data_IF_556610141886
#
_entry.id   IF_556610141886
#
_cell.length_a   1.000
_cell.length_b   1.000
_cell.length_c   1.000
_cell.angle_alpha   90.00
_cell.angle_beta   90.00
_cell.angle_gamma   90.00
#
_symmetry.space_group_name_H-M   'P 1'
#
loop_
_entity.id
_entity.type
_entity.pdbx_description
1 polymer ?
#
# COMPACT_ATOMS: atom_id res chain seq x y z
N UNK A 1 -22.21 12.09 7.21
CA UNK A 1 -21.91 11.17 7.97
C UNK A 1 -21.40 9.74 6.88
N UNK A 2 -20.48 9.68 6.66
CA UNK A 2 -20.16 8.31 5.94
C UNK A 2 -19.51 7.34 6.41
N UNK A 3 -19.12 6.40 6.59
CA UNK A 3 -18.22 5.05 6.21
C UNK A 3 -16.80 5.46 6.00
N UNK A 4 -15.93 5.45 7.04
CA UNK A 4 -14.27 5.62 6.40
C UNK A 4 -14.09 5.17 5.23
N UNK A 5 -14.28 3.78 5.24
CA UNK A 5 -14.36 3.48 3.69
C UNK A 5 -14.37 3.87 2.60
N UNK A 6 -16.07 4.28 2.24
CA UNK A 6 -16.16 5.22 1.65
C UNK A 6 -15.83 6.93 1.17
N UNK A 7 -15.53 7.25 2.21
CA UNK A 7 -15.25 8.80 2.96
C UNK A 7 -13.97 8.69 2.13
N UNK A 8 -12.69 7.38 2.86
CA UNK A 8 -11.40 7.61 2.01
C UNK A 8 -11.71 7.42 0.30
N UNK A 9 -12.44 6.16 0.01
CA UNK A 9 -12.40 5.81 -1.14
C UNK A 9 -12.58 7.18 -2.53
N UNK A 10 -13.72 8.30 -2.18
CA UNK A 10 -13.87 9.27 -2.47
C UNK A 10 -13.01 10.19 -2.34
N UNK A 11 -12.52 10.48 -0.86
CA UNK A 11 -11.23 11.48 -1.38
C UNK A 11 -10.25 11.44 -1.86
N UNK A 12 -9.71 10.09 -2.20
CA UNK A 12 -8.14 10.32 -2.87
C UNK A 12 -8.69 9.87 -4.07
N UNK A 13 -9.43 8.58 -4.52
CA UNK A 13 -9.83 7.65 -5.81
C UNK A 13 -10.94 8.46 -7.13
N UNK A 14 -11.29 9.24 -6.18
CA UNK A 14 -13.15 9.88 -6.71
C UNK A 14 -12.37 10.72 -7.93
N UNK A 15 -13.29 11.27 -8.91
CA UNK A 15 -13.44 12.24 -9.93
C UNK A 15 -12.24 13.31 -9.27
N UNK A 16 -12.68 13.69 -8.25
CA UNK A 16 -11.65 14.98 -7.86
C UNK A 16 -11.15 14.98 -6.77
N UNK A 17 -10.52 13.49 -6.49
CA UNK A 17 -9.53 12.78 -5.77
C UNK A 17 -8.10 13.50 -5.74
N UNK A 18 -7.80 13.64 -4.26
CA UNK A 18 -6.45 13.77 -4.18
C UNK A 18 -5.42 12.82 -5.44
N UNK A 19 -5.41 11.81 -5.23
CA UNK A 19 -4.37 11.20 -6.55
C UNK A 19 -4.61 11.40 -7.84
N UNK A 20 -5.94 12.11 -8.09
CA UNK A 20 -6.27 12.87 -9.46
C UNK A 20 -5.63 13.27 -9.68
N UNK A 21 -5.13 14.96 -8.75
CA UNK A 21 -4.74 16.13 -9.04
C UNK A 21 -3.21 16.03 -9.54
N UNK A 22 -2.74 16.90 -9.91
CA UNK A 22 -1.63 17.33 -10.70
C UNK A 22 -0.36 17.20 -10.05
N UNK A 23 -0.89 17.86 -8.74
CA UNK A 23 0.24 18.18 -7.66
C UNK A 23 0.66 16.62 -7.03
N UNK A 24 -0.26 15.64 -7.12
CA UNK A 24 -0.26 14.39 -6.61
C UNK A 24 0.36 14.31 -5.35
N UNK A 25 1.00 13.01 -4.84
CA UNK A 25 1.80 12.74 -3.58
C UNK A 25 3.04 13.14 -3.90
N UNK A 26 3.50 13.00 -4.95
CA UNK A 26 5.04 13.45 -5.09
C UNK A 26 5.46 15.26 -4.89
N UNK A 27 4.10 15.80 -4.76
CA UNK A 27 4.32 17.30 -4.38
C UNK A 27 4.34 17.54 -2.68
N UNK A 28 4.19 16.56 -2.25
CA UNK A 28 4.19 16.25 -0.70
C UNK A 28 5.05 15.21 0.04
N UNK A 29 5.37 14.67 -0.88
CA UNK A 29 6.10 13.08 0.20
C UNK A 29 7.32 13.03 -0.54
N UNK A 30 8.38 12.53 -0.04
CA UNK A 30 9.68 11.95 -0.24
C UNK A 30 9.56 10.63 -0.14
N UNK A 31 9.57 9.59 -1.33
CA UNK A 31 9.14 8.24 -0.70
C UNK A 31 11.10 7.51 -1.33
N UNK A 32 10.98 6.43 -1.10
CA UNK A 32 12.05 6.01 -1.13
C UNK A 32 12.61 5.50 -2.43
N UNK A 33 12.00 5.47 -3.55
CA UNK A 33 12.35 5.77 -5.06
C UNK A 33 12.78 7.47 -5.17
N UNK A 34 12.56 8.20 -4.19
CA UNK A 34 13.03 9.88 -3.81
C UNK A 34 14.65 9.72 -3.42
N UNK A 35 14.36 9.03 -2.27
CA UNK A 35 15.61 8.58 -1.58
C UNK A 35 16.88 8.57 -2.14
N UNK A 36 17.52 7.42 -3.13
CA UNK A 36 18.68 6.43 -3.55
C UNK A 36 17.67 6.08 -5.04
N UNK A 37 17.57 6.36 -6.14
CA UNK A 37 16.63 5.88 -6.88
C UNK A 37 17.38 4.52 -7.88
N UNK A 38 18.91 5.23 -7.90
CA UNK A 38 19.95 4.11 -8.68
C UNK A 38 19.99 2.77 -8.36
N UNK A 39 20.26 3.07 -6.61
CA UNK A 39 20.73 1.87 -5.57
C UNK A 39 19.24 1.05 -5.84
N UNK A 40 18.22 1.65 -5.33
CA UNK A 40 16.98 1.16 -5.67
C UNK A 40 16.56 0.34 -6.73
N UNK A 41 17.34 1.09 -7.79
CA UNK A 41 16.38 0.14 -9.00
C UNK A 41 17.46 -1.01 -9.32
N UNK A 42 18.64 -0.76 -9.24
CA UNK A 42 19.87 -1.92 -9.46
C UNK A 42 19.51 -3.22 -8.29
N UNK A 43 18.78 -2.75 -6.78
CA UNK A 43 18.50 -3.50 -6.01
C UNK A 43 17.40 -4.30 -6.38
N UNK A 44 16.36 -3.79 -6.96
CA UNK A 44 14.67 -4.30 -7.82
C UNK A 44 15.51 -5.42 -9.29
N UNK A 45 16.41 -5.45 -9.70
CA UNK A 45 16.65 -6.10 -10.90
C UNK A 45 17.43 -6.89 -10.82
N UNK A 46 18.12 -6.80 -9.20
CA UNK A 46 19.00 -8.16 -8.86
C UNK A 46 17.86 -9.29 -8.44
N UNK A 47 16.89 -8.34 -7.83
CA UNK A 47 15.93 -9.10 -7.38
C UNK A 47 15.34 -9.80 -8.09
N UNK A 48 14.41 -8.87 -9.43
CA UNK A 48 13.88 -9.42 -10.17
C UNK A 48 14.75 -10.77 -10.70
N UNK A 49 16.01 -10.93 -11.28
CA UNK A 49 16.98 -11.60 -11.55
C UNK A 49 16.84 -13.20 -10.75
N UNK A 50 16.67 -12.77 -9.14
CA UNK A 50 16.63 -13.81 -8.45
C UNK A 50 15.53 -14.91 -8.82
N UNK A 51 14.40 -14.31 -8.94
CA UNK A 51 13.30 -14.89 -8.78
C UNK A 51 12.90 -15.20 -9.94
N UNK A 52 14.02 -14.98 -11.69
CA UNK A 52 13.87 -15.77 -12.64
C UNK A 52 12.95 -14.55 -13.85
N UNK A 53 12.52 -13.35 -13.14
CA UNK A 53 12.01 -12.38 -13.87
C UNK A 53 12.45 -11.35 -14.51
N UNK A 54 11.98 -11.00 -16.05
CA UNK A 54 12.63 -10.37 -16.69
C UNK A 54 11.86 -8.95 -16.96
N UNK A 55 10.33 -9.21 -16.56
CA UNK A 55 9.80 -7.80 -16.98
C UNK A 55 9.43 -7.22 -15.20
N UNK A 56 8.75 -6.04 -15.39
CA UNK A 56 8.21 -5.13 -13.64
C UNK A 56 7.33 -5.19 -14.46
N UNK A 57 6.27 -5.17 -13.07
CA UNK A 57 4.96 -4.12 -12.64
C UNK A 57 4.82 -3.61 -11.97
N UNK A 58 4.49 -2.29 -12.01
CA UNK A 58 4.81 -1.40 -10.98
C UNK A 58 3.37 -1.46 -10.73
N UNK A 59 2.64 -1.23 -9.77
CA UNK A 59 1.40 -1.04 -9.45
C UNK A 59 1.05 0.12 -8.06
N UNK A 60 0.48 1.21 -8.78
CA UNK A 60 0.78 2.62 -7.78
C UNK A 60 1.69 3.17 -8.04
N UNK A 61 2.35 3.13 -9.39
CA UNK A 61 3.71 3.33 -9.73
C UNK A 61 3.71 4.86 -9.51
N UNK A 62 2.77 5.48 -9.74
CA UNK A 62 2.48 7.34 -9.11
C UNK A 62 2.78 7.89 -10.02
N UNK A 63 4.30 8.78 -10.60
CA UNK A 63 4.58 9.45 -11.68
C UNK A 63 5.61 8.70 -12.36
N UNK A 64 5.63 6.93 -12.11
CA UNK A 64 6.91 6.14 -12.53
C UNK A 64 8.53 6.83 -11.67
N UNK A 65 8.56 6.81 -11.08
CA UNK A 65 9.91 7.56 -10.40
C UNK A 65 10.86 6.23 -10.20
N UNK A 66 10.60 5.21 -9.60
CA UNK A 66 11.37 3.74 -9.51
C UNK A 66 11.36 3.27 -11.38
N UNK A 67 10.19 3.12 -11.84
CA UNK A 67 10.02 2.89 -13.83
C UNK A 67 11.11 3.65 -14.29
N UNK A 68 11.42 4.76 -14.28
CA UNK A 68 12.29 5.92 -14.71
C UNK A 68 13.52 5.34 -14.52
N UNK A 69 13.78 4.83 -13.24
CA UNK A 69 15.33 4.57 -13.00
C UNK A 69 15.49 3.48 -13.46
N UNK A 70 14.57 2.62 -13.34
CA UNK A 70 14.99 0.96 -14.26
C UNK A 70 14.84 0.49 -15.27
N UNK A 71 14.91 2.04 -16.31
CA UNK A 71 15.31 1.69 -17.74
C UNK A 71 16.54 1.64 -17.80
N UNK A 72 17.72 2.23 -17.14
CA UNK A 72 18.85 1.60 -16.96
C UNK A 72 19.45 0.82 -17.22
N UNK A 73 18.23 -0.57 -16.56
CA UNK A 73 18.74 -1.83 -15.67
C UNK A 73 18.30 -2.85 -17.21
N UNK A 74 19.28 -4.07 -16.96
CA UNK A 74 18.74 -5.13 -18.12
C UNK A 74 18.02 -5.81 -18.12
N UNK A 75 16.52 -5.12 -18.21
CA UNK A 75 15.01 -5.49 -18.02
C UNK A 75 14.69 -5.55 -19.64
N UNK A 76 13.83 -6.51 -19.72
CA UNK A 76 12.98 -6.90 -21.18
C UNK A 76 11.82 -5.61 -21.01
N UNK A 77 10.95 -5.63 -20.26
CA UNK A 77 9.96 -4.62 -20.08
C UNK A 77 9.81 -4.11 -19.07
N UNK A 78 8.99 -2.92 -18.91
CA UNK A 78 8.41 -2.00 -17.67
C UNK A 78 7.25 -1.62 -17.95
N UNK A 79 6.25 -1.75 -17.01
CA UNK A 79 4.76 -1.55 -16.90
C UNK A 79 4.56 -0.57 -15.90
N UNK A 80 3.79 0.76 -15.70
CA UNK A 80 3.46 1.09 -14.84
C UNK A 80 2.01 1.20 -14.93
N UNK A 81 1.39 1.12 -13.63
CA UNK A 81 -0.04 0.94 -13.44
C UNK A 81 -0.80 2.14 -12.37
N UNK A 82 -1.70 3.06 -12.72
CA UNK A 82 -2.10 3.15 -11.57
C UNK A 82 -3.73 4.72 -11.87
N UNK A 83 -3.70 5.09 -11.05
CA UNK A 83 -5.28 5.28 -11.07
C UNK A 83 -5.44 6.69 -12.31
N UNK A 84 -4.24 7.56 -12.60
CA UNK A 84 -3.76 8.74 -13.41
C UNK A 84 -3.67 8.32 -15.05
N UNK A 85 -3.77 9.03 -15.95
CA UNK A 85 -3.22 8.69 -17.47
C UNK A 85 -1.67 9.29 -17.22
N UNK A 86 -0.85 8.37 -18.39
CA UNK A 86 0.50 8.45 -18.28
C UNK A 86 1.16 9.98 -18.13
N UNK A 87 2.38 10.03 -17.28
CA UNK A 87 3.12 10.77 -16.87
C UNK A 87 3.87 11.28 -18.14
N UNK A 88 4.09 13.00 -18.08
CA UNK A 88 4.47 13.22 -19.49
C UNK A 88 5.90 13.05 -19.78
N UNK A 89 6.48 12.57 -18.66
CA UNK A 89 8.04 13.09 -18.40
C UNK A 89 8.32 11.68 -18.47
N UNK A 90 7.45 10.14 -18.65
CA UNK A 90 7.69 8.84 -18.72
C UNK A 90 8.31 8.07 -19.65
N UNK A 91 9.47 7.88 -19.95
CA UNK A 91 10.40 7.37 -21.17
C UNK A 91 9.49 6.35 -21.74
N UNK A 92 9.65 6.58 -22.80
CA UNK A 92 8.72 6.03 -23.89
C UNK A 92 8.93 4.10 -24.33
N UNK A 93 9.89 3.52 -23.82
CA UNK A 93 10.41 2.54 -23.56
C UNK A 93 9.02 1.90 -22.42
N UNK A 94 8.37 2.37 -20.75
CA UNK A 94 7.84 2.29 -20.48
C UNK A 94 6.11 2.31 -20.84
N UNK A 95 5.72 0.93 -20.85
CA UNK A 95 4.37 0.79 -20.89
C UNK A 95 3.22 1.36 -19.95
N UNK A 96 2.21 1.92 -20.03
CA UNK A 96 1.51 2.51 -19.06
C UNK A 96 0.04 2.09 -18.83
N UNK A 97 -0.54 1.67 -18.05
CA UNK A 97 -2.24 1.27 -17.86
C UNK A 97 -2.75 2.09 -16.89
N UNK A 98 -3.66 3.05 -17.10
CA UNK A 98 -4.74 3.80 -16.29
C UNK A 98 -5.55 2.85 -15.63
N UNK A 99 -4.87 2.45 -14.66
CA UNK A 99 -5.59 0.84 -13.68
C UNK A 99 -5.45 -0.02 -13.99
N UNK A 100 -5.50 -1.48 -13.28
CA UNK A 100 -5.55 -2.46 -13.04
C UNK A 100 -6.74 -3.40 -13.70
N UNK A 101 -7.26 -2.91 -14.58
CA UNK A 101 -8.57 -3.23 -15.27
C UNK A 101 -8.42 -3.17 -16.42
N UNK A 102 -7.58 -2.40 -17.21
CA UNK A 102 -6.92 -1.95 -18.32
C UNK A 102 -5.48 -2.99 -18.75
N UNK A 103 -5.02 -3.19 -17.52
CA UNK A 103 -3.60 -4.01 -17.88
C UNK A 103 -3.95 -5.17 -18.75
N UNK A 104 -2.95 -5.31 -19.80
CA UNK A 104 -3.18 -6.54 -20.32
C UNK A 104 -2.33 -7.84 -19.52
N UNK A 105 -3.12 -9.01 -19.36
CA UNK A 105 -2.65 -10.36 -18.94
C UNK A 105 -1.01 -10.76 -19.13
N UNK A 106 -0.63 -10.21 -20.34
CA UNK A 106 0.49 -10.60 -21.03
C UNK A 106 1.83 -9.56 -20.40
N UNK A 107 1.54 -8.53 -19.47
CA UNK A 107 1.99 -7.85 -19.13
C UNK A 107 2.54 -8.72 -17.75
N UNK A 108 2.13 -9.69 -17.20
CA UNK A 108 2.35 -10.83 -15.78
C UNK A 108 3.19 -11.15 -16.09
N UNK A 109 3.45 -11.47 -17.55
CA UNK A 109 3.99 -12.87 -17.96
C UNK A 109 5.78 -12.73 -17.78
N UNK A 110 6.87 -13.68 -16.41
CA UNK A 110 8.02 -13.44 -16.11
C UNK A 110 8.11 -12.09 -15.47
N UNK A 111 6.57 -11.17 -14.86
CA UNK A 111 7.28 -10.25 -14.19
C UNK A 111 7.42 -10.67 -13.04
N UNK A 112 8.57 -9.55 -11.99
CA UNK A 112 8.26 -9.76 -10.70
C UNK A 112 6.86 -8.55 -10.87
N UNK A 113 6.13 -8.49 -9.74
CA UNK A 113 4.93 -7.67 -9.60
C UNK A 113 5.48 -6.75 -8.73
N UNK A 114 5.35 -5.17 -8.32
CA UNK A 114 5.41 -4.85 -7.24
C UNK A 114 4.41 -3.27 -6.65
N UNK A 115 3.68 -3.87 -5.28
CA UNK A 115 3.22 -3.11 -4.64
C UNK A 115 3.66 -2.04 -3.65
N UNK A 116 4.08 -1.41 -4.10
CA UNK A 116 5.41 0.13 -3.15
C UNK A 116 4.46 1.21 -2.54
N UNK A 117 4.57 0.94 -1.32
CA UNK A 117 3.16 2.50 -0.66
C UNK A 117 2.13 2.69 -1.27
N UNK A 118 1.11 1.10 -1.74
CA UNK A 118 0.12 1.25 -2.12
C UNK A 118 -1.36 0.82 -0.97
N UNK A 119 -0.24 -0.13 -0.19
CA UNK A 119 -1.83 -1.13 0.35
C UNK A 119 -2.03 -0.09 1.47
N UNK A 120 -1.26 0.77 2.15
CA UNK A 120 -1.69 1.63 3.25
C UNK A 120 -2.91 2.64 2.79
N UNK A 121 -2.81 2.93 1.28
CA UNK A 121 -3.58 3.81 1.04
C UNK A 121 -4.92 3.22 0.22
N UNK A 122 -5.08 2.21 0.23
CA UNK A 122 -6.22 1.09 0.14
C UNK A 122 -7.23 1.23 1.49
N UNK A 123 -8.75 2.13 0.42
CA UNK A 123 -9.57 2.32 2.20
C UNK A 123 -10.33 1.23 2.82
N UNK A 124 -10.19 1.02 3.76
CA UNK A 124 -10.72 0.01 4.97
C UNK A 124 -11.45 0.83 5.87
N UNK A 125 -12.45 -0.29 6.45
CA UNK A 125 -13.53 -0.15 7.43
C UNK A 125 -12.52 0.61 8.68
N UNK A 126 -12.94 1.56 9.35
CA UNK A 126 -12.73 1.39 10.71
C UNK A 126 -13.61 1.65 11.55
N UNK A 127 -13.43 0.62 13.06
CA UNK A 127 -14.55 0.52 14.24
C UNK A 127 -13.87 1.12 15.24
N UNK A 128 -14.77 1.07 16.35
CA UNK A 128 -13.67 1.64 17.38
C UNK A 128 -14.43 0.34 18.88
N UNK A 129 -14.38 -0.26 19.74
CA UNK A 129 -15.12 -0.61 20.60
C UNK A 129 -15.62 0.20 21.36
N UNK A 130 -16.56 0.11 21.86
CA UNK A 130 -17.67 1.03 22.08
C UNK A 130 -17.94 0.57 23.63
N UNK A 131 -18.17 1.26 24.32
CA UNK A 131 -19.15 1.41 26.19
C UNK A 131 -19.56 0.21 26.75
N UNK A 132 -19.84 -1.02 25.60
CA UNK A 132 -20.60 -2.47 25.49
C UNK A 132 -19.44 -3.15 25.23
N UNK A 133 -18.23 -2.72 25.52
CA UNK A 133 -17.04 -3.70 24.72
C UNK A 133 -17.31 -4.08 23.38
N UNK A 134 -18.00 -3.79 22.74
CA UNK A 134 -18.06 -3.87 21.29
C UNK A 134 -17.76 -3.58 20.13
N UNK A 135 -16.85 -4.20 19.29
CA UNK A 135 -16.60 -3.27 18.02
C UNK A 135 -17.79 -2.88 17.41
N UNK A 136 -17.68 -1.37 17.36
CA UNK A 136 -18.65 -0.54 16.78
C UNK A 136 -18.19 -0.13 15.09
N UNK A 137 -19.03 -0.14 14.21
CA UNK A 137 -18.67 1.22 12.86
C UNK A 137 -18.34 2.58 13.26
N UNK A 138 -16.99 3.16 12.76
CA UNK A 138 -16.94 4.68 12.49
C UNK A 138 -17.36 5.23 11.42
N UNK A 139 -18.03 5.96 11.88
CA UNK A 139 -18.69 7.09 10.75
C UNK A 139 -17.45 8.37 11.19
N UNK A 140 -17.90 9.22 9.48
CA UNK A 140 -16.59 10.36 9.65
C UNK A 140 -17.64 11.64 8.63
N UNK A 141 -17.47 12.65 9.43
CA UNK A 141 -18.28 13.53 8.71
C UNK A 141 -16.80 13.57 7.54
N UNK A 142 -17.03 14.24 6.49
CA UNK A 142 -15.47 14.11 5.64
C UNK A 142 -15.15 15.85 4.96
N UNK A 143 -16.55 17.03 5.99
CA UNK A 143 -15.62 18.03 5.89
C UNK A 143 -14.97 18.45 7.09
N UNK A 144 -14.87 17.82 8.14
CA UNK A 144 -14.90 18.08 9.68
C UNK A 144 -14.01 17.20 10.28
N UNK A 145 -13.99 15.81 9.45
CA UNK A 145 -12.92 14.61 10.33
C UNK A 145 -13.56 14.16 11.25
N UNK A 146 -14.76 14.93 11.81
CA UNK A 146 -16.03 14.54 13.27
C UNK A 146 -16.04 12.87 12.74
N UNK A 147 -16.13 12.67 13.73
CA UNK A 147 -16.48 10.99 14.24
C UNK A 147 -17.72 10.95 15.08
N UNK A 148 -18.52 9.68 14.60
CA UNK A 148 -19.48 9.09 15.60
C UNK A 148 -19.95 7.47 15.09
N UNK A 149 -19.77 7.21 16.63
CA UNK A 149 -19.99 5.14 16.01
C UNK A 149 -22.01 5.02 16.04
N UNK A 150 -21.72 4.21 15.07
CA UNK A 150 -22.91 4.09 14.27
C UNK A 150 -23.67 2.34 14.21
N UNK A 151 -23.06 1.79 15.28
CA UNK A 151 -23.60 0.36 15.92
C UNK A 151 -22.56 -0.88 15.03
N UNK A 152 -23.13 -2.28 15.24
CA UNK A 152 -22.06 -3.61 14.63
C UNK A 152 -21.41 -3.90 13.41
N UNK A 153 -20.41 -3.95 13.01
CA UNK A 153 -19.67 -3.81 11.66
C UNK A 153 -20.16 -5.10 11.03
N UNK A 154 -20.44 -5.32 9.31
CA UNK A 154 -20.96 -5.90 8.82
C UNK A 154 -20.35 -7.44 9.13
N UNK A 155 -20.86 -8.54 8.90
CA UNK A 155 -20.37 -9.99 9.36
C UNK A 155 -19.40 -10.33 8.77
N UNK A 156 -18.53 -9.78 7.43
CA UNK A 156 -17.36 -10.43 7.16
C UNK A 156 -16.26 -9.57 8.24
N UNK A 157 -16.41 -8.50 8.31
CA UNK A 157 -15.46 -7.42 9.11
C UNK A 157 -15.43 -7.88 10.82
N UNK A 158 -16.75 -8.57 11.30
CA UNK A 158 -16.34 -8.66 12.39
C UNK A 158 -15.24 -10.40 12.28
N UNK A 159 -15.64 -11.05 11.43
CA UNK A 159 -15.02 -12.61 11.26
C UNK A 159 -13.38 -12.28 10.76
N UNK A 160 -13.02 -11.19 9.92
CA UNK A 160 -11.94 -10.80 10.30
C UNK A 160 -11.18 -10.23 11.22
N UNK A 161 -12.00 -9.13 12.11
CA UNK A 161 -11.80 -8.58 13.92
C UNK A 161 -11.22 -9.63 14.29
N UNK A 162 -12.13 -10.80 14.56
CA UNK A 162 -12.05 -12.10 15.09
C UNK A 162 -11.31 -12.76 15.42
N UNK A 163 -10.71 -12.30 14.16
CA UNK A 163 -9.20 -14.06 14.00
C UNK A 163 -7.97 -12.97 13.98
N UNK A 164 -8.06 -11.79 13.39
CA UNK A 164 -7.01 -10.70 13.36
C UNK A 164 -6.89 -10.24 14.59
N UNK A 165 -7.55 -9.26 15.25
CA UNK A 165 -7.37 -8.43 16.54
C UNK A 165 -7.15 -9.62 17.51
N UNK A 166 -6.21 -9.48 18.87
CA UNK A 166 -5.51 -10.05 19.96
C UNK A 166 -7.54 -9.56 20.89
N UNK A 167 -8.58 -10.57 20.93
CA UNK A 167 -9.70 -10.19 21.89
C UNK A 167 -9.48 -9.69 23.38
N UNK A 168 -8.14 -10.59 24.01
CA UNK A 168 -8.51 -10.23 25.21
C UNK A 168 -7.59 -8.67 25.42
N UNK A 169 -7.02 -8.01 24.84
CA UNK A 169 -6.51 -6.76 24.74
C UNK A 169 -7.27 -5.53 24.41
N UNK A 170 -8.57 -5.74 23.95
CA UNK A 170 -9.46 -4.20 23.71
C UNK A 170 -10.23 -3.81 24.52
N UNK A 171 -9.97 -2.56 24.70
CA UNK A 171 -10.45 -1.41 25.76
C UNK A 171 -11.16 -0.31 24.82
N UNK A 172 -12.47 -0.23 26.00
CA UNK A 172 -13.36 0.99 25.59
C UNK A 172 -12.41 2.34 24.46
N UNK A 173 -12.95 2.32 23.47
CA UNK A 173 -12.25 2.93 22.60
C UNK A 173 -11.00 2.74 21.92
N UNK A 174 -10.19 1.55 21.57
CA UNK A 174 -9.64 1.12 21.08
C UNK A 174 -9.96 1.14 19.29
N UNK A 175 -9.19 1.54 18.53
CA UNK A 175 -9.27 1.60 17.28
C UNK A 175 -9.29 0.19 16.56
N UNK A 176 -10.09 -0.09 15.87
CA UNK A 176 -9.79 -1.24 15.04
C UNK A 176 -9.52 -1.41 13.35
N UNK A 177 -8.60 -1.19 12.75
CA UNK A 177 -8.83 -1.53 10.85
C UNK A 177 -8.59 -2.36 10.30
N UNK A 178 -9.91 -2.46 9.80
CA UNK A 178 -10.49 -3.83 9.01
C UNK A 178 -9.79 -3.76 7.87
N UNK A 179 -8.66 -4.64 7.68
CA UNK A 179 -8.10 -4.68 6.54
C UNK A 179 -8.31 -5.91 5.93
N UNK A 180 -9.19 -6.21 5.78
CA UNK A 180 -10.01 -6.85 4.81
C UNK A 180 -9.89 -6.99 3.13
N UNK A 181 -10.39 -5.17 2.72
CA UNK A 181 -10.08 -4.77 1.60
C UNK A 181 -8.72 -5.13 1.08
N UNK A 182 -7.37 -5.01 1.99
CA UNK A 182 -6.22 -5.02 1.48
C UNK A 182 -5.85 -6.26 1.08
N UNK A 183 -6.57 -7.21 1.90
CA UNK A 183 -5.95 -9.08 1.71
C UNK A 183 -7.15 -9.31 0.56
N UNK A 184 -7.95 -8.95 0.02
CA UNK A 184 -8.88 -9.01 -1.03
C UNK A 184 -7.99 -8.33 -2.36
N UNK A 185 -7.32 -7.48 -2.14
CA UNK A 185 -6.66 -6.24 -3.04
C UNK A 185 -5.54 -7.21 -3.38
N UNK A 186 -4.80 -7.59 -2.81
CA UNK A 186 -3.67 -8.29 -2.85
C UNK A 186 -3.65 -9.83 -3.12
N UNK A 187 -4.81 -10.86 -2.39
CA UNK A 187 -5.11 -12.60 -3.46
C UNK A 187 -5.57 -11.37 -4.50
N UNK A 188 -6.11 -11.11 -5.18
CA UNK A 188 -6.78 -11.22 -6.64
C UNK A 188 -5.88 -10.53 -7.26
N UNK A 189 -4.27 -9.95 -6.77
CA UNK A 189 -3.98 -8.99 -7.86
C UNK A 189 -2.68 -10.32 -8.05
N UNK A 190 -2.58 -10.97 -7.17
CA UNK A 190 -1.38 -11.84 -6.88
C UNK A 190 -1.99 -13.55 -7.98
N UNK A 191 -3.16 -13.58 -7.24
CA UNK A 191 -4.66 -14.61 -8.19
C UNK A 191 -4.44 -14.57 -9.67
N UNK A 192 -4.57 -13.45 -10.39
CA UNK A 192 -4.37 -12.85 -11.48
C UNK A 192 -2.97 -13.05 -12.29
N UNK A 193 -1.84 -12.37 -11.52
CA UNK A 193 -0.51 -12.41 -11.87
C UNK A 193 0.45 -13.69 -11.67
N UNK A 194 -0.14 -14.77 -10.91
CA UNK A 194 0.18 -16.46 -11.26
C UNK A 194 -0.63 -16.72 -12.64
N UNK A 195 -1.63 -16.72 -12.74
CA UNK A 195 -2.21 -17.33 -13.36
C UNK A 195 -1.84 -16.89 -14.55
N UNK A 196 -1.68 -15.83 -14.67
CA UNK A 196 -0.32 -14.78 -16.18
C UNK A 196 0.70 -15.13 -16.52
N UNK A 197 1.35 -15.91 -15.48
CA UNK A 197 2.94 -16.45 -15.41
C UNK A 197 3.91 -15.52 -14.95
N UNK A 198 3.70 -14.51 -13.91
CA UNK A 198 4.23 -13.73 -12.95
C UNK A 198 5.08 -14.75 -11.98
N UNK A 199 6.06 -14.67 -11.68
CA UNK A 199 7.61 -15.07 -11.04
C UNK A 199 7.29 -14.40 -9.22
N UNK A 200 6.86 -13.40 -9.31
CA UNK A 200 6.72 -13.24 -7.76
C UNK A 200 6.17 -12.08 -7.84
N UNK A 201 5.34 -11.24 -6.68
CA UNK A 201 4.85 -10.60 -6.02
C UNK A 201 5.78 -10.13 -4.48
N UNK A 202 6.08 -8.49 -5.17
CA UNK A 202 6.46 -7.66 -4.11
C UNK A 202 5.63 -6.78 -3.24
N UNK A 203 5.46 -6.97 -1.86
CA UNK A 203 4.86 -5.81 -1.51
C UNK A 203 5.76 -5.08 -0.21
N UNK A 204 5.71 -3.72 -0.45
CA UNK A 204 6.56 -3.12 0.72
C UNK A 204 5.73 -1.58 1.13
N UNK A 205 5.61 -1.64 2.42
CA UNK A 205 4.66 -0.98 2.98
C UNK A 205 4.75 -0.99 4.33
N UNK A 206 4.55 0.24 5.19
CA UNK A 206 4.39 0.46 6.55
C UNK A 206 3.40 -0.40 6.82
N UNK A 207 3.99 -1.06 8.31
CA UNK A 207 3.22 -2.62 8.68
C UNK A 207 3.14 -2.89 10.11
N UNK A 208 2.27 -2.92 10.71
CA UNK A 208 2.13 -4.13 12.00
C UNK A 208 2.18 -4.88 12.31
N UNK A 209 2.02 -6.40 12.88
CA UNK A 209 2.07 -7.53 13.34
C UNK A 209 0.56 -7.70 14.05
N UNK A 210 0.30 -8.52 14.66
CA UNK A 210 -0.37 -8.80 15.33
C UNK A 210 -0.49 -8.45 17.03
N UNK A 211 0.76 -8.82 17.48
CA UNK A 211 1.09 -8.24 19.04
C UNK A 211 1.21 -6.84 18.40
N UNK A 212 1.69 -6.08 17.36
CA UNK A 212 2.25 -4.19 17.52
C UNK A 212 1.14 -3.44 17.31
N UNK A 213 -0.04 -4.17 17.15
CA UNK A 213 -1.19 -3.22 16.31
C UNK A 213 -1.83 -2.09 17.52
N UNK A 214 -1.60 -0.34 16.98
CA UNK A 214 -1.91 0.42 17.90
C UNK A 214 -3.27 0.37 18.42
N UNK A 215 -3.17 0.63 19.59
CA UNK A 215 -4.48 0.73 20.15
C UNK A 215 -5.36 2.04 19.44
N UNK A 216 -4.37 2.99 19.10
CA UNK A 216 -5.26 4.41 18.68
C UNK A 216 -5.64 4.26 17.06
N UNK A 217 -5.19 3.15 16.58
CA UNK A 217 -5.07 3.04 15.00
C UNK A 217 -3.69 3.71 14.64
N UNK A 218 -3.78 3.46 13.47
CA UNK A 218 -2.10 4.38 12.23
C UNK A 218 -3.05 5.03 11.51
N UNK A 219 -4.38 5.25 11.25
CA UNK A 219 -4.66 6.27 10.57
C UNK A 219 -4.55 7.30 10.43
N UNK A 220 -4.20 8.53 9.55
CA UNK A 220 -2.99 9.31 9.94
C UNK A 220 -3.87 10.21 8.07
N UNK A 221 -4.12 11.41 8.41
CA UNK A 221 -3.58 12.09 6.99
C UNK A 221 -2.41 12.79 7.02
N UNK A 222 -2.16 13.10 5.60
CA UNK A 222 -0.72 14.04 5.53
C UNK A 222 -0.94 15.12 4.77
N UNK A 223 -0.54 16.26 5.06
CA UNK A 223 -0.43 17.31 4.35
C UNK A 223 0.82 17.91 4.15
N UNK A 224 1.22 18.33 2.77
CA UNK A 224 2.53 19.21 2.72
C UNK A 224 3.44 18.68 3.37
N UNK A 225 3.59 16.86 3.33
CA UNK A 225 5.21 16.22 4.20
C UNK A 225 5.25 16.14 5.75
N UNK A 226 3.48 16.61 6.58
CA UNK A 226 3.76 16.07 7.55
C UNK A 226 2.13 15.88 8.18
N UNK A 227 2.08 14.79 9.16
CA UNK A 227 0.93 14.04 10.28
C UNK A 227 0.18 15.28 10.37
N UNK A 228 -0.93 14.52 10.04
CA UNK A 228 -2.20 16.13 10.87
C UNK A 228 -3.57 15.14 11.12
N UNK A 229 -4.14 15.40 11.51
CA UNK A 229 -5.84 14.78 11.57
C UNK A 229 -6.42 14.45 10.53
N UNK A 230 -6.55 13.13 10.41
CA UNK A 230 -7.44 12.55 8.99
C UNK A 230 -8.60 13.07 8.84
N UNK A 231 -8.83 13.78 7.75
CA UNK A 231 -9.98 14.32 7.65
C UNK A 231 -9.64 13.64 5.65
N UNK A 232 -11.63 13.39 4.93
CA UNK A 232 -11.53 12.67 4.18
C UNK A 232 -12.15 13.58 3.21
N UNK A 233 -11.42 15.10 3.07
CA UNK A 233 -11.88 16.08 2.17
C UNK A 233 -11.15 15.60 0.58
N UNK A 234 -10.41 15.16 0.57
CA UNK A 234 -9.48 14.91 -0.82
C UNK A 234 -8.14 16.30 -0.65
N UNK A 235 -8.13 17.18 0.57
CA UNK A 235 -6.90 18.10 0.49
C UNK A 235 -5.61 17.51 1.47
N UNK A 236 -5.77 15.96 1.62
CA UNK A 236 -4.21 15.46 2.00
C UNK A 236 -4.67 14.10 1.64
N UNK A 237 -3.66 12.90 1.78
CA UNK A 237 -3.48 11.84 1.40
C UNK A 237 -3.84 11.34 2.81
N UNK A 238 -3.94 9.98 2.95
CA UNK A 238 -4.95 9.48 4.27
C UNK A 238 -4.13 8.05 3.59
N UNK A 239 -3.53 7.45 4.81
CA UNK A 239 -2.75 6.40 4.97
C UNK A 239 -3.20 5.51 6.27
N UNK A 240 -2.87 4.16 6.17
CA UNK A 240 -3.25 3.65 7.63
C UNK A 240 -2.20 2.47 7.61
N UNK A 241 -1.34 1.59 8.47
CA UNK A 241 -0.40 0.68 8.38
C UNK A 241 -1.35 -0.15 8.30
N UNK A 242 -0.86 -1.64 7.14
CA UNK A 242 -0.93 -2.82 7.33
C UNK A 242 -0.88 -3.59 7.39
N UNK A 243 -1.87 -4.58 8.15
CA UNK A 243 -1.76 -5.79 8.95
C UNK A 243 -0.96 -6.90 8.09
N UNK A 244 0.32 -6.81 8.73
CA UNK A 244 1.29 -7.50 7.22
C UNK A 244 0.78 -9.01 7.97
N UNK A 245 0.76 -9.36 8.77
CA UNK A 245 0.02 -11.05 9.34
C UNK A 245 -1.04 -11.57 8.71
N UNK A 246 -1.95 -10.18 8.16
CA UNK A 246 -2.99 -11.13 7.20
C UNK A 246 -2.81 -11.36 5.85
N UNK A 247 -2.40 -10.15 5.38
CA UNK A 247 -2.15 -10.07 3.89
C UNK A 247 -0.85 -11.59 3.90
N UNK A 248 0.23 -11.87 4.45
CA UNK A 248 0.90 -12.54 4.18
C UNK A 248 0.63 -14.09 4.08
N UNK A 249 -0.39 -14.27 5.07
CA UNK A 249 -1.00 -15.48 5.22
C UNK A 249 0.21 -16.37 5.86
N UNK A 250 0.73 -17.58 5.29
CA UNK A 250 2.33 -18.30 5.59
C UNK A 250 3.65 -17.65 5.08
N UNK A 251 3.50 -17.10 4.09
CA UNK A 251 4.35 -16.36 3.45
C UNK A 251 5.63 -15.65 4.90
N UNK A 252 6.66 -15.62 4.44
CA UNK A 252 8.10 -14.98 5.63
C UNK A 252 7.58 -13.60 4.55
N UNK A 253 7.73 -12.49 5.91
CA UNK A 253 8.35 -11.33 5.27
C UNK A 253 9.42 -10.53 6.17
N UNK A 254 10.25 -10.15 5.67
CA UNK A 254 11.34 -9.09 6.68
C UNK A 254 10.88 -8.01 6.58
N UNK A 255 12.16 -6.68 7.06
CA UNK A 255 12.33 -5.77 6.75
C UNK A 255 12.96 -4.93 5.40
N UNK A 256 12.16 -3.52 5.26
CA UNK A 256 13.34 -3.19 3.71
C UNK A 256 14.65 -3.02 3.85
N UNK A 257 14.98 -2.82 5.13
CA UNK A 257 16.78 -3.02 5.47
C UNK A 257 16.84 -4.05 5.51
N UNK A 258 16.59 -4.96 5.61
CA UNK A 258 17.32 -6.16 5.79
C UNK A 258 16.79 -7.25 4.30
N UNK A 259 15.87 -6.96 3.41
CA UNK A 259 16.13 -6.97 2.20
C UNK A 259 17.24 -6.08 1.72
N UNK A 260 16.94 -4.80 1.69
CA UNK A 260 17.58 -4.37 0.83
C UNK A 260 18.94 -4.71 0.77
N UNK A 261 19.61 -4.57 1.93
CA UNK A 261 21.37 -5.07 2.58
C UNK A 261 21.55 -6.19 2.10
N UNK A 262 20.73 -7.31 1.53
CA UNK A 262 21.20 -8.41 1.16
C UNK A 262 20.84 -8.64 -0.14
N UNK A 263 20.47 -7.25 -0.96
CA UNK A 263 20.60 -7.07 -2.39
C UNK A 263 21.48 -6.41 -2.95
N UNK A 264 22.27 -6.01 -1.42
CA UNK A 264 23.42 -4.52 -1.52
C UNK A 264 23.75 -3.77 -1.46
N UNK A 265 22.30 -3.14 -0.98
CA UNK A 265 22.23 -1.42 -1.01
C UNK A 265 23.50 -1.40 0.05
N UNK A 266 23.66 0.07 0.22
CA UNK A 266 24.25 0.67 1.52
C UNK A 266 23.76 1.71 1.78
N UNK A 267 22.90 2.40 1.31
CA UNK A 267 22.31 4.19 0.94
C UNK A 267 21.51 3.91 2.65
N UNK A 268 22.02 5.11 3.53
CA UNK A 268 21.85 4.88 5.00
C UNK A 268 20.27 5.15 5.13
N UNK A 269 19.65 5.95 4.22
CA UNK A 269 18.13 6.64 4.56
C UNK A 269 16.93 5.29 4.11
N UNK A 270 17.46 4.49 2.77
CA UNK A 270 16.67 2.84 2.74
C UNK A 270 16.53 2.37 3.94
N UNK A 271 18.16 2.11 4.76
CA UNK A 271 18.36 0.96 5.51
C UNK A 271 17.65 1.96 7.33
N UNK A 272 17.61 2.68 7.26
CA UNK A 272 17.07 3.68 8.42
C UNK A 272 15.78 2.56 8.89
N UNK A 273 16.07 1.68 10.12
CA UNK A 273 14.41 1.08 10.73
C UNK A 273 13.62 2.22 11.53
N UNK A 274 14.11 3.48 11.65
CA UNK A 274 13.05 4.62 12.06
C UNK A 274 12.67 5.31 10.90
N UNK A 275 13.29 4.68 9.48
CA UNK A 275 12.43 5.82 8.11
C UNK A 275 12.25 4.63 7.83
N UNK A 276 12.52 4.88 6.03
CA UNK A 276 12.56 4.05 5.21
C UNK A 276 12.31 2.57 5.06
N UNK A 277 13.77 2.16 6.31
CA UNK A 277 14.10 0.86 5.98
C UNK A 277 13.22 -0.14 7.15
N UNK A 278 11.92 0.77 7.97
CA UNK A 278 11.46 0.04 8.76
C UNK A 278 9.97 -0.62 8.33
N UNK A 279 9.84 -0.56 6.45
CA UNK A 279 9.09 -1.09 6.06
C UNK A 279 8.96 -2.39 6.23
N UNK A 280 7.32 -3.28 5.80
CA UNK A 280 7.68 -4.59 5.80
C UNK A 280 8.18 -4.93 4.26
N UNK A 281 8.51 -6.02 4.27
CA UNK A 281 8.78 -6.48 2.51
C UNK A 281 8.36 -8.23 2.93
N UNK A 282 7.44 -8.14 2.06
CA UNK A 282 6.74 -9.65 1.81
C UNK A 282 6.92 -9.79 0.09
N UNK A 283 8.11 -10.75 -0.06
CA UNK A 283 8.47 -11.48 -1.52
C UNK A 283 7.05 -12.67 -1.37
N UNK A 284 6.59 -12.57 -2.36
CA UNK A 284 5.31 -14.14 -2.26
C UNK A 284 5.86 -14.50 -3.93
N UNK A 285 6.26 -15.70 -3.78
CA UNK A 285 5.62 -16.34 -4.58
C UNK A 285 4.78 -17.56 -5.35
N UNK A 286 4.22 -17.79 -6.76
CA UNK A 286 3.09 -18.69 -6.63
C UNK A 286 3.06 -20.01 -6.23
#
# INVERSE_FOLDING_TARGET
MLQWQDAWQRALYGPGGFYRRPEGPAGHFRTASHAAPDELAEAIARLAVSVGASRIVDVGAGRGELLTSLVSQDLKELWGVDVVARPPGLPSSVQWAAGLNVLPDEAFEDALVIVWELLDVVPLPVLEIDERGCPSLVLVDPRTGREKLAGPPRPQFRLWIDEWWPPDALEEGDRLEVGLPRDLFWRDLTERAWRAGARAALCVDYAHTRSERPAQGSLTGFRSGRAVPPRPDGSMDLTAHVAIDSIAGTTMWTTQADALAELGVRDQELLDPGGLGGFAWLLQMP
#
